data_IF_069540774428
#
_entry.id   IF_069540774428
#
_cell.length_a   1.000
_cell.length_b   1.000
_cell.length_c   1.000
_cell.angle_alpha   90.00
_cell.angle_beta   90.00
_cell.angle_gamma   90.00
#
_symmetry.space_group_name_H-M   'P 1'
#
loop_
_entity.id
_entity.type
_entity.pdbx_description
1 polymer ?
#
# COMPACT_ATOMS: atom_id res chain seq x y z
N UNK A 1 9.72 27.15 1.86
CA UNK A 1 10.63 26.94 2.90
C UNK A 1 10.06 26.15 3.77
N UNK A 2 8.95 25.84 4.43
CA UNK A 2 8.31 26.03 5.91
C UNK A 2 8.41 24.50 5.96
N UNK A 3 8.30 23.49 5.28
CA UNK A 3 8.69 21.91 5.61
C UNK A 3 9.20 21.53 5.77
N UNK A 4 10.75 22.48 5.56
CA UNK A 4 12.01 22.34 6.26
C UNK A 4 12.84 22.74 7.64
N UNK A 5 11.51 23.90 7.94
CA UNK A 5 11.90 24.32 9.52
C UNK A 5 11.51 23.60 10.39
N UNK A 6 10.73 22.50 10.35
CA UNK A 6 9.74 21.42 11.18
C UNK A 6 11.36 20.94 12.19
N UNK A 7 11.38 21.74 13.45
CA UNK A 7 12.68 20.77 14.07
C UNK A 7 13.78 21.04 13.43
N UNK A 8 13.84 22.29 12.99
CA UNK A 8 15.25 22.69 12.03
C UNK A 8 16.73 23.17 13.39
N UNK A 9 16.26 23.36 14.08
CA UNK A 9 17.27 24.14 15.38
C UNK A 9 17.56 23.11 15.90
N UNK A 10 16.73 22.01 16.22
CA UNK A 10 16.63 21.04 17.41
C UNK A 10 17.45 19.86 16.60
N UNK A 11 17.15 19.76 15.69
CA UNK A 11 17.47 18.75 14.82
C UNK A 11 19.27 18.63 14.15
N UNK A 12 19.56 20.19 13.45
CA UNK A 12 20.92 20.42 13.73
C UNK A 12 21.65 20.60 14.97
N UNK A 13 21.22 20.93 16.56
CA UNK A 13 22.19 20.37 17.15
C UNK A 13 22.58 19.09 17.59
N UNK A 14 22.45 18.15 16.42
CA UNK A 14 23.38 16.53 16.85
C UNK A 14 23.72 17.40 15.27
N UNK A 15 24.25 18.00 14.71
CA UNK A 15 24.53 17.93 13.01
C UNK A 15 26.20 17.77 13.19
N UNK A 16 26.43 16.87 12.65
CA UNK A 16 27.00 15.71 13.24
C UNK A 16 28.59 15.93 12.78
N UNK A 17 29.09 15.36 14.10
CA UNK A 17 30.98 15.83 13.41
C UNK A 17 31.45 15.07 12.52
N UNK A 18 32.49 15.24 12.00
CA UNK A 18 32.76 14.68 10.19
C UNK A 18 33.20 12.82 10.03
N UNK A 19 33.23 12.30 10.85
CA UNK A 19 33.18 10.73 11.23
C UNK A 19 31.85 10.21 11.00
N UNK A 20 30.70 10.98 10.96
CA UNK A 20 29.08 10.84 10.94
C UNK A 20 28.63 11.38 9.35
N UNK A 21 29.13 12.10 9.09
CA UNK A 21 28.92 12.54 7.70
C UNK A 21 29.74 11.59 6.80
N UNK A 22 30.65 10.86 6.99
CA UNK A 22 31.42 10.01 6.31
C UNK A 22 30.77 9.03 5.73
N UNK A 23 29.78 8.05 6.81
CA UNK A 23 28.67 7.54 6.64
C UNK A 23 27.72 7.47 5.19
N UNK A 24 27.63 9.06 4.78
CA UNK A 24 27.06 9.37 3.55
C UNK A 24 28.01 10.06 2.71
N UNK A 25 29.51 10.16 2.29
CA UNK A 25 30.09 10.36 1.44
C UNK A 25 31.48 9.78 1.32
N UNK A 26 31.64 8.99 2.19
CA UNK A 26 32.93 8.07 1.99
C UNK A 26 32.31 7.11 0.85
N UNK A 27 33.33 7.20 -0.44
CA UNK A 27 33.30 6.24 -1.45
C UNK A 27 33.01 5.24 -1.25
N UNK A 28 33.68 4.65 -0.14
CA UNK A 28 33.86 3.07 -0.29
C UNK A 28 32.38 2.85 0.54
N UNK A 29 31.90 3.18 1.19
CA UNK A 29 30.72 2.96 1.40
C UNK A 29 29.36 3.11 0.82
N UNK A 30 29.85 4.21 -0.17
CA UNK A 30 28.69 4.74 -1.01
C UNK A 30 28.45 3.62 -1.94
N UNK A 31 29.75 2.72 -2.49
CA UNK A 31 30.04 2.13 -3.54
C UNK A 31 29.22 0.40 -2.89
N UNK A 32 29.89 -0.03 -1.77
CA UNK A 32 28.86 -1.00 -0.91
C UNK A 32 27.70 -0.92 -0.91
N UNK A 33 26.72 -0.01 -0.45
CA UNK A 33 25.68 0.13 -0.16
C UNK A 33 25.22 0.18 -1.34
N UNK A 34 25.66 0.78 -2.65
CA UNK A 34 24.56 0.61 -3.66
C UNK A 34 24.68 -0.46 -4.16
N UNK A 35 26.14 -1.17 -4.62
CA UNK A 35 26.43 -2.96 -4.59
C UNK A 35 25.22 -3.63 -3.65
N UNK A 36 25.21 -3.76 -2.68
CA UNK A 36 24.05 -4.23 -1.92
C UNK A 36 22.56 -4.03 -1.70
N UNK A 37 22.11 -2.75 -2.23
CA UNK A 37 20.97 -2.15 -3.08
C UNK A 37 20.58 -3.08 -4.43
N UNK A 38 21.90 -3.72 -4.69
CA UNK A 38 21.04 -3.90 -6.06
C UNK A 38 21.11 -2.96 -7.43
N UNK A 39 21.76 -2.16 -7.03
CA UNK A 39 21.76 -0.40 -8.03
C UNK A 39 23.27 -1.16 -9.00
N UNK A 40 22.59 -0.67 -9.87
CA UNK A 40 23.94 -0.75 -11.59
C UNK A 40 25.21 0.28 -10.55
N UNK A 41 26.74 -0.34 -11.13
CA UNK A 41 27.88 0.41 -10.71
C UNK A 41 28.26 1.89 -11.67
N UNK A 42 26.82 1.81 -12.96
CA UNK A 42 27.46 3.29 -13.52
C UNK A 42 26.86 4.15 -12.86
N UNK A 43 26.10 3.76 -11.54
CA UNK A 43 25.77 5.12 -10.67
C UNK A 43 27.20 5.74 -10.23
N UNK A 44 28.33 4.93 -9.77
CA UNK A 44 29.14 5.25 -9.35
C UNK A 44 29.60 6.61 -9.58
N UNK A 45 30.42 6.84 -10.69
CA UNK A 45 30.68 8.29 -11.20
C UNK A 45 29.17 9.65 -10.37
N UNK A 46 28.07 9.41 -10.53
CA UNK A 46 27.11 10.64 -10.09
C UNK A 46 26.93 10.25 -8.53
N UNK A 47 27.26 9.34 -7.86
CA UNK A 47 26.55 9.42 -6.54
C UNK A 47 28.18 10.03 -6.17
N UNK A 48 29.07 10.16 -6.46
CA UNK A 48 30.75 10.36 -6.39
C UNK A 48 30.71 11.78 -6.36
N UNK A 49 30.22 11.55 -7.10
CA UNK A 49 30.36 13.47 -7.76
C UNK A 49 29.40 14.22 -6.66
N UNK A 50 27.95 13.90 -6.73
CA UNK A 50 27.46 14.13 -5.55
C UNK A 50 28.00 14.13 -4.21
N UNK A 51 28.48 13.24 -3.66
CA UNK A 51 28.98 13.21 -2.25
C UNK A 51 30.08 14.23 -2.20
N UNK A 52 31.20 14.33 -3.58
CA UNK A 52 31.91 15.89 -3.37
C UNK A 52 31.32 16.84 -3.05
N UNK A 53 30.37 17.41 -4.15
CA UNK A 53 29.80 18.84 -4.36
C UNK A 53 28.99 18.86 -2.70
N UNK A 54 28.61 17.76 -2.08
CA UNK A 54 27.90 18.23 -0.51
C UNK A 54 29.06 18.28 0.63
N UNK A 55 30.06 17.89 0.21
CA UNK A 55 31.03 17.76 1.30
C UNK A 55 31.76 19.03 1.26
N UNK A 56 32.16 19.70 -0.26
CA UNK A 56 32.49 21.44 -0.51
C UNK A 56 31.74 22.36 0.37
N UNK A 57 30.27 21.94 0.22
CA UNK A 57 29.24 23.32 0.59
C UNK A 57 28.50 22.32 2.13
N UNK A 58 29.05 23.33 3.10
CA UNK A 58 28.58 23.26 4.57
C UNK A 58 27.13 23.33 3.96
N UNK A 59 26.05 24.10 3.68
CA UNK A 59 24.84 24.42 3.68
C UNK A 59 24.27 22.63 2.92
N UNK A 60 24.86 22.26 2.28
CA UNK A 60 23.91 20.81 1.50
C UNK A 60 24.94 19.65 2.05
N UNK A 61 25.46 19.79 3.20
CA UNK A 61 25.99 18.85 4.37
C UNK A 61 24.91 19.03 5.53
N UNK A 62 24.89 20.45 6.06
CA UNK A 62 23.32 20.31 7.14
C UNK A 62 22.24 20.17 6.51
N UNK A 63 21.76 20.22 4.95
CA UNK A 63 20.40 20.07 4.58
C UNK A 63 20.32 18.17 4.67
N UNK A 64 21.67 17.81 4.08
CA UNK A 64 21.59 16.30 3.94
C UNK A 64 21.18 15.53 5.56
N UNK A 65 22.58 16.03 6.32
CA UNK A 65 21.55 15.82 7.70
C UNK A 65 20.41 15.78 8.10
N UNK A 66 20.04 16.86 8.05
CA UNK A 66 18.95 17.24 8.63
C UNK A 66 17.33 16.82 8.02
N UNK A 67 17.33 16.40 6.17
CA UNK A 67 16.51 15.52 6.04
C UNK A 67 16.65 14.12 5.84
N UNK A 68 18.02 13.64 6.67
CA UNK A 68 17.98 12.35 7.11
C UNK A 68 17.69 12.34 8.28
N UNK A 69 17.60 13.22 9.36
CA UNK A 69 16.89 13.40 10.67
C UNK A 69 15.20 12.80 10.51
N UNK A 70 14.82 13.98 9.36
CA UNK A 70 13.18 14.16 9.42
C UNK A 70 12.89 13.02 8.26
N UNK A 71 13.63 12.18 7.34
CA UNK A 71 12.96 11.26 7.03
C UNK A 71 12.86 9.79 8.40
N UNK A 72 14.20 9.38 9.00
CA UNK A 72 14.42 8.39 9.65
C UNK A 72 13.92 8.73 11.30
N UNK A 73 14.32 9.37 11.65
CA UNK A 73 14.21 9.47 13.33
C UNK A 73 12.68 10.40 13.77
N UNK A 74 12.32 11.38 12.57
CA UNK A 74 11.38 12.38 12.93
C UNK A 74 9.65 11.83 12.60
N UNK A 75 9.42 10.60 13.35
CA UNK A 75 8.03 10.27 12.84
C UNK A 75 6.90 10.90 12.75
N UNK A 76 6.50 11.99 13.76
CA UNK A 76 5.67 12.66 13.59
C UNK A 76 5.85 13.68 12.35
N UNK A 77 7.14 13.93 11.32
CA UNK A 77 7.08 14.67 10.59
C UNK A 77 6.26 14.29 9.49
N UNK A 78 4.87 14.97 8.88
CA UNK A 78 3.80 14.17 7.85
C UNK A 78 4.10 14.05 6.62
N UNK A 79 4.17 12.49 6.12
CA UNK A 79 4.23 12.50 4.69
C UNK A 79 3.86 13.53 3.82
N UNK A 80 2.96 13.85 3.69
CA UNK A 80 2.58 15.29 2.66
C UNK A 80 3.51 16.14 2.34
N UNK A 81 4.22 16.25 3.72
CA UNK A 81 5.01 17.19 3.91
C UNK A 81 6.41 17.17 2.71
N UNK A 82 6.74 15.85 2.33
CA UNK A 82 8.05 15.47 1.83
C UNK A 82 7.93 15.81 0.09
N UNK A 83 6.57 16.45 -0.26
CA UNK A 83 6.31 16.89 -2.04
C UNK A 83 7.06 18.22 -1.49
N UNK A 84 6.55 19.22 -0.56
CA UNK A 84 7.11 20.55 -0.66
C UNK A 84 9.08 20.47 -0.26
N UNK A 85 9.52 18.93 -0.53
CA UNK A 85 11.02 19.34 -0.40
C UNK A 85 11.72 19.86 -1.79
N UNK A 86 12.58 20.47 -1.43
CA UNK A 86 13.95 21.36 -2.81
C UNK A 86 13.95 20.63 -3.50
N UNK A 87 14.01 20.68 -5.12
CA UNK A 87 14.57 20.42 -6.17
C UNK A 87 15.83 21.39 -5.96
N UNK A 88 16.84 20.63 -5.99
CA UNK A 88 18.05 21.16 -5.57
C UNK A 88 18.83 21.60 -7.31
N UNK A 89 17.75 21.43 -8.14
CA UNK A 89 18.62 22.22 -9.74
C UNK A 89 19.39 23.35 -9.71
N UNK A 90 19.26 24.00 -8.55
CA UNK A 90 19.82 25.31 -9.04
C UNK A 90 21.60 24.85 -8.20
N UNK A 91 21.82 24.20 -6.89
CA UNK A 91 22.63 23.90 -6.56
C UNK A 91 23.78 22.23 -7.13
N UNK A 92 22.63 21.66 -7.45
CA UNK A 92 23.43 20.18 -8.26
C UNK A 92 22.84 20.25 -9.25
N UNK A 93 21.80 20.77 -9.90
CA UNK A 93 21.69 20.50 -11.53
C UNK A 93 20.99 19.06 -11.59
N UNK A 94 21.19 17.87 -12.53
CA UNK A 94 20.95 16.93 -12.71
C UNK A 94 21.04 15.90 -11.62
N UNK A 95 21.77 16.58 -10.38
CA UNK A 95 22.39 15.50 -9.45
C UNK A 95 21.03 15.74 -8.49
N UNK A 96 20.72 16.72 -8.44
CA UNK A 96 19.47 16.99 -7.60
C UNK A 96 18.59 15.71 -7.02
N UNK A 97 18.13 14.53 -8.01
CA UNK A 97 17.77 13.06 -7.63
C UNK A 97 18.83 12.34 -6.69
N UNK A 98 20.12 12.31 -6.90
CA UNK A 98 21.17 11.54 -6.59
C UNK A 98 21.56 12.22 -5.08
N UNK A 99 21.46 13.59 -4.30
CA UNK A 99 21.09 13.48 -3.52
C UNK A 99 20.17 13.23 -2.47
N UNK A 100 19.10 12.68 -2.59
CA UNK A 100 18.18 11.87 -2.33
C UNK A 100 18.43 10.86 -1.82
N UNK A 101 19.25 10.05 -3.00
CA UNK A 101 19.22 8.70 -3.17
C UNK A 101 20.83 8.32 -2.54
N UNK A 102 21.29 9.25 -2.08
CA UNK A 102 22.69 9.41 -0.81
C UNK A 102 22.05 8.76 0.43
N UNK A 103 20.70 9.95 0.37
CA UNK A 103 20.13 9.30 2.04
C UNK A 103 19.36 8.30 1.94
N UNK A 104 18.58 8.00 1.42
CA UNK A 104 17.96 6.51 0.94
C UNK A 104 19.16 5.50 0.76
N UNK A 105 20.18 5.41 0.34
CA UNK A 105 21.21 3.91 0.68
C UNK A 105 21.86 3.86 2.03
N UNK A 106 21.41 5.01 3.36
CA UNK A 106 21.67 4.65 4.52
C UNK A 106 20.65 3.67 4.86
N UNK A 107 19.67 2.94 4.74
CA UNK A 107 18.64 2.20 5.20
C UNK A 107 19.55 0.82 4.73
N UNK A 108 20.38 0.60 3.92
CA UNK A 108 20.73 -0.67 3.34
C UNK A 108 21.83 -1.61 4.59
N UNK A 109 22.64 -0.54 5.42
CA UNK A 109 23.44 -1.30 6.50
C UNK A 109 22.71 -1.57 7.58
N UNK A 110 21.57 -0.85 7.95
CA UNK A 110 21.07 -0.97 9.03
C UNK A 110 19.79 -2.36 8.72
N UNK A 111 19.53 -2.19 7.64
CA UNK A 111 18.41 -3.70 7.31
C UNK A 111 19.20 -4.68 6.92
N UNK A 112 20.39 -5.02 6.78
CA UNK A 112 21.16 -6.22 6.79
C UNK A 112 21.61 -6.78 8.04
N UNK A 113 22.09 -5.26 9.62
CA UNK A 113 22.25 -5.54 10.67
C UNK A 113 21.15 -6.17 11.18
N UNK A 114 19.81 -5.34 11.13
CA UNK A 114 18.67 -6.05 11.88
C UNK A 114 18.10 -7.45 10.96
N UNK A 115 18.11 -7.48 9.83
CA UNK A 115 17.65 -8.54 9.37
C UNK A 115 18.90 -9.98 9.67
N UNK A 116 19.78 -9.49 9.99
CA UNK A 116 20.53 -10.67 10.51
C UNK A 116 20.61 -11.15 11.65
N UNK A 117 20.57 -10.47 12.69
CA UNK A 117 20.10 -10.74 14.19
C UNK A 117 18.72 -10.66 14.24
N UNK A 118 17.52 -10.87 13.11
CA UNK A 118 16.26 -11.63 13.35
C UNK A 118 16.24 -12.89 12.29
N UNK A 119 17.47 -13.39 12.07
CA UNK A 119 17.68 -14.23 11.02
C UNK A 119 16.93 -14.70 9.63
N UNK A 120 17.07 -13.51 9.50
CA UNK A 120 16.08 -13.20 7.80
C UNK A 120 16.71 -14.04 7.05
N UNK A 121 16.33 -14.75 6.15
CA UNK A 121 16.85 -15.10 4.66
C UNK A 121 17.28 -14.27 3.94
N UNK A 122 18.96 -14.27 3.57
CA UNK A 122 19.44 -13.39 2.80
C UNK A 122 19.07 -13.03 1.00
N UNK A 123 18.13 -13.81 0.65
CA UNK A 123 17.19 -13.56 -0.47
C UNK A 123 16.34 -12.94 -0.22
N UNK A 124 15.51 -13.03 1.08
CA UNK A 124 14.16 -11.45 1.52
C UNK A 124 15.05 -10.28 1.82
N UNK A 125 16.20 -10.30 2.56
CA UNK A 125 17.27 -9.23 2.85
C UNK A 125 17.28 -8.30 1.42
N UNK A 126 18.08 -9.10 0.52
CA UNK A 126 18.39 -8.52 -1.24
C UNK A 126 16.75 -8.31 -1.32
N UNK A 127 15.85 -8.70 -1.51
CA UNK A 127 14.75 -8.61 -2.49
C UNK A 127 14.02 -7.56 -2.12
N UNK A 128 14.23 -7.11 -0.38
CA UNK A 128 13.66 -6.56 0.61
C UNK A 128 14.90 -4.79 -0.15
N UNK A 129 15.99 -4.80 0.07
CA UNK A 129 16.64 -4.08 -0.56
C UNK A 129 16.40 -3.13 -1.76
N UNK A 130 15.61 -4.20 -2.99
CA UNK A 130 15.27 -4.03 -3.96
C UNK A 130 14.48 -3.19 -4.34
N UNK A 131 13.38 -2.68 -3.55
CA UNK A 131 13.03 -1.35 -3.44
C UNK A 131 13.67 -0.31 -3.85
N UNK A 132 14.63 0.18 -3.31
CA UNK A 132 15.79 1.22 -3.62
C UNK A 132 16.10 1.40 -5.31
N UNK A 133 15.61 0.13 -6.19
CA UNK A 133 15.88 -0.07 -7.74
C UNK A 133 14.49 0.62 -7.95
N UNK A 134 13.93 -0.06 -7.28
CA UNK A 134 12.35 0.71 -7.63
C UNK A 134 12.27 2.15 -7.73
N UNK A 135 12.97 2.71 -6.30
CA UNK A 135 12.73 4.14 -6.55
C UNK A 135 13.60 5.01 -7.24
N UNK A 136 14.44 4.57 -7.85
CA UNK A 136 15.59 4.93 -9.03
C UNK A 136 15.07 4.97 -10.00
N UNK A 137 14.25 3.72 -10.50
CA UNK A 137 13.54 3.36 -11.70
C UNK A 137 12.34 4.66 -12.13
N UNK A 138 11.58 4.23 -11.03
CA UNK A 138 10.56 5.55 -10.50
C UNK A 138 10.99 6.80 -11.23
N UNK A 139 12.32 7.72 -10.75
CA UNK A 139 12.68 8.84 -10.50
C UNK A 139 13.06 9.06 -12.37
N UNK A 140 13.59 7.69 -12.71
CA UNK A 140 14.18 7.94 -14.62
C UNK A 140 12.24 8.36 -15.17
N UNK A 141 11.78 7.38 -14.76
CA UNK A 141 10.26 7.75 -15.42
C UNK A 141 10.01 9.08 -15.22
N UNK A 142 9.77 9.25 -14.23
CA UNK A 142 9.26 11.47 -13.73
C UNK A 142 10.30 12.27 -13.77
N UNK A 143 11.54 12.15 -14.09
CA UNK A 143 12.28 12.85 -14.53
C UNK A 143 13.31 12.59 -15.82
N UNK A 144 13.09 12.51 -17.03
CA UNK A 144 13.80 12.33 -18.31
C UNK A 144 14.87 11.62 -18.03
N UNK A 145 14.41 10.34 -17.36
CA UNK A 145 15.41 8.83 -17.60
C UNK A 145 16.81 9.67 -16.44
N UNK A 146 16.37 10.65 -15.86
CA UNK A 146 17.58 10.97 -15.08
C UNK A 146 17.80 10.17 -13.59
N UNK A 147 18.71 9.37 -13.21
CA UNK A 147 18.61 8.61 -12.03
C UNK A 147 18.41 9.32 -10.79
N UNK A 148 17.96 9.08 -9.93
CA UNK A 148 17.99 9.64 -8.62
C UNK A 148 16.42 8.92 -7.49
N UNK A 149 16.13 9.47 -6.80
CA UNK A 149 15.11 9.34 -5.49
C UNK A 149 13.92 11.00 -5.81
N UNK A 150 12.57 10.29 -5.85
CA UNK A 150 11.81 11.51 -5.20
C UNK A 150 11.72 11.38 -3.68
N UNK A 151 11.87 12.97 -3.29
CA UNK A 151 11.50 13.04 -2.14
C UNK A 151 10.45 12.66 -1.07
N UNK A 152 8.92 12.71 -2.44
CA UNK A 152 7.75 12.30 -1.52
C UNK A 152 8.11 10.67 -1.68
N UNK A 153 9.05 10.03 -1.93
CA UNK A 153 8.73 8.42 -1.56
C UNK A 153 9.70 8.31 -0.71
N UNK A 154 10.25 8.89 0.03
CA UNK A 154 11.31 8.75 1.36
C UNK A 154 10.46 8.43 2.53
N UNK A 155 9.17 8.67 2.76
CA UNK A 155 7.93 8.28 3.55
C UNK A 155 8.17 6.63 3.64
N UNK A 156 8.07 5.96 2.56
CA UNK A 156 7.78 4.64 2.30
C UNK A 156 9.08 3.81 2.99
N UNK A 157 10.18 4.61 2.99
CA UNK A 157 11.58 3.98 3.03
C UNK A 157 11.55 4.04 4.64
N UNK A 158 10.72 4.70 5.12
CA UNK A 158 10.36 4.91 6.62
C UNK A 158 10.44 3.51 7.51
N UNK A 159 9.65 2.68 6.26
CA UNK A 159 9.04 1.72 7.16
C UNK A 159 10.43 0.33 6.86
N UNK A 160 10.48 0.59 5.84
CA UNK A 160 11.89 -0.24 5.68
C UNK A 160 12.84 -0.24 6.54
N UNK A 161 13.70 1.52 7.12
CA UNK A 161 14.21 1.87 8.01
C UNK A 161 14.25 0.79 9.69
N UNK A 162 12.40 0.97 9.53
CA UNK A 162 12.51 0.83 10.80
C UNK A 162 12.37 -1.20 10.76
N UNK A 163 12.77 -1.44 9.85
CA UNK A 163 12.76 -3.19 9.69
C UNK A 163 11.14 -3.50 9.85
N UNK A 164 10.10 -3.27 9.27
CA UNK A 164 8.61 -3.63 9.50
C UNK A 164 8.26 -4.49 7.91
N UNK A 165 8.88 -3.83 7.16
CA UNK A 165 8.76 -4.07 6.03
C UNK A 165 9.86 -5.33 5.31
N UNK A 166 8.90 -6.25 4.81
CA UNK A 166 9.09 -7.20 3.66
C UNK A 166 9.05 -7.92 2.71
N UNK A 167 10.20 -8.21 1.63
CA UNK A 167 9.92 -8.86 0.28
C UNK A 167 9.63 -10.12 0.57
N UNK A 168 8.76 -10.49 0.34
CA UNK A 168 8.86 -11.94 0.45
C UNK A 168 8.11 -12.87 -0.99
N UNK A 169 8.40 -13.07 -1.69
CA UNK A 169 8.02 -12.57 -3.15
C UNK A 169 7.72 -11.95 -4.17
N UNK A 170 6.86 -12.24 -4.36
CA UNK A 170 6.47 -11.41 -5.50
C UNK A 170 5.54 -9.80 -4.59
N UNK A 171 5.36 -9.55 -3.46
CA UNK A 171 4.97 -8.63 -2.66
C UNK A 171 5.52 -8.25 -1.23
N UNK A 172 5.14 -7.13 -0.79
CA UNK A 172 5.79 -6.74 0.23
C UNK A 172 4.77 -6.69 1.14
N UNK A 173 5.31 -6.47 2.60
CA UNK A 173 4.67 -6.83 3.62
C UNK A 173 4.60 -6.29 5.04
N UNK A 174 3.75 -5.60 5.60
CA UNK A 174 3.86 -5.14 7.18
C UNK A 174 2.74 -6.14 7.97
N UNK A 175 3.24 -6.53 9.17
CA UNK A 175 2.15 -6.78 9.98
C UNK A 175 1.61 -5.94 10.85
N UNK A 176 0.27 -5.44 10.54
CA UNK A 176 0.17 -4.37 11.33
C UNK A 176 -1.69 -4.55 11.99
N UNK A 177 -2.84 -3.82 12.76
CA UNK A 177 -4.05 -4.65 13.15
C UNK A 177 -4.70 -4.51 11.90
N UNK A 178 -5.96 -4.96 11.95
CA UNK A 178 -6.73 -4.48 10.96
C UNK A 178 -7.31 -2.93 11.21
N UNK A 179 -6.82 -1.97 9.65
CA UNK A 179 -7.11 -0.75 10.58
C UNK A 179 -7.98 -0.20 9.40
N UNK A 180 -8.79 -1.21 8.34
CA UNK A 180 -10.17 -0.31 7.47
C UNK A 180 -11.30 0.06 8.40
N UNK A 181 -12.45 0.38 7.76
CA UNK A 181 -13.37 0.40 8.54
C UNK A 181 -14.56 -0.59 8.17
N UNK A 182 -13.94 -1.66 8.20
CA UNK A 182 -15.25 -2.99 8.02
C UNK A 182 -14.23 -4.32 9.18
N UNK A 183 -15.65 -4.67 9.46
CA UNK A 183 -15.45 -5.96 10.81
C UNK A 183 -15.46 -7.09 10.23
N UNK A 184 -14.89 -7.73 10.04
CA UNK A 184 -14.96 -9.35 9.95
C UNK A 184 -15.20 -10.44 10.36
N UNK A 185 -16.06 -11.20 10.07
CA UNK A 185 -16.48 -12.33 10.68
C UNK A 185 -16.49 -13.40 10.33
N UNK A 186 -16.07 -14.89 10.74
CA UNK A 186 -15.97 -16.16 10.28
C UNK A 186 -16.52 -17.23 10.90
N UNK A 187 -17.58 -17.69 10.00
CA UNK A 187 -18.50 -18.75 10.51
C UNK A 187 -17.53 -20.11 10.98
N UNK A 188 -17.65 -20.77 12.33
CA UNK A 188 -17.39 -21.70 13.38
C UNK A 188 -17.63 -22.88 12.65
N UNK A 189 -18.54 -22.96 12.11
CA UNK A 189 -19.48 -24.09 11.35
C UNK A 189 -19.14 -24.52 9.78
N UNK A 190 -19.12 -23.51 8.95
CA UNK A 190 -18.97 -23.33 7.55
C UNK A 190 -17.47 -22.82 7.09
N UNK A 191 -17.30 -22.44 7.72
CA UNK A 191 -15.85 -21.53 7.87
C UNK A 191 -16.21 -20.31 6.41
N UNK A 192 -17.56 -19.81 6.31
CA UNK A 192 -17.94 -18.71 5.62
C UNK A 192 -17.42 -17.78 6.00
N UNK A 193 -17.53 -16.72 5.47
CA UNK A 193 -16.61 -15.36 5.83
C UNK A 193 -17.73 -13.97 5.43
N UNK A 194 -18.11 -13.03 6.44
CA UNK A 194 -18.83 -12.02 5.90
C UNK A 194 -18.24 -10.77 6.87
N UNK A 195 -18.26 -9.93 5.80
CA UNK A 195 -18.02 -8.33 6.25
C UNK A 195 -18.88 -7.43 6.58
N UNK A 196 -18.75 -6.62 8.01
CA UNK A 196 -20.00 -5.76 8.13
C UNK A 196 -19.23 -4.58 7.81
N UNK A 197 -19.86 -3.51 7.27
CA UNK A 197 -19.45 -2.31 7.48
C UNK A 197 -19.15 -1.20 8.82
N UNK A 198 -18.57 -0.39 9.38
CA UNK A 198 -18.56 0.19 10.31
C UNK A 198 -19.90 1.06 10.19
N UNK A 199 -20.15 1.64 11.49
CA UNK A 199 -21.28 2.80 11.11
C UNK A 199 -21.05 3.68 10.59
N UNK A 200 -21.69 4.38 10.15
CA UNK A 200 -22.59 6.11 9.86
C UNK A 200 -21.22 6.15 8.26
N UNK A 201 -20.71 5.07 7.57
CA UNK A 201 -20.51 5.83 6.24
C UNK A 201 -21.39 5.52 5.48
N UNK A 202 -22.08 6.55 4.64
CA UNK A 202 -22.08 6.84 3.26
C UNK A 202 -22.21 6.21 1.82
N UNK A 203 -23.11 5.51 1.84
CA UNK A 203 -22.83 4.51 0.40
C UNK A 203 -23.87 5.10 -0.92
N UNK A 204 -23.03 5.31 -2.00
CA UNK A 204 -24.07 5.59 -3.00
C UNK A 204 -25.41 4.72 -3.53
N UNK A 205 -26.06 4.60 -4.17
CA UNK A 205 -26.91 3.83 -4.58
C UNK A 205 -26.43 2.35 -5.52
N UNK A 206 -24.92 2.04 -5.36
CA UNK A 206 -25.12 1.06 -5.80
C UNK A 206 -23.36 0.26 -4.68
N UNK A 207 -24.22 0.61 -3.74
CA UNK A 207 -22.82 0.12 -2.24
C UNK A 207 -21.36 0.61 -2.47
N UNK A 208 -20.89 1.65 -3.24
CA UNK A 208 -19.68 2.18 -2.95
C UNK A 208 -19.78 3.23 -2.26
N UNK A 209 -18.84 4.15 -1.58
CA UNK A 209 -18.72 4.96 -0.61
C UNK A 209 -18.85 6.15 -1.09
N UNK A 210 -19.74 6.56 -0.65
CA UNK A 210 -20.74 8.35 -1.57
C UNK A 210 -19.51 9.21 -0.99
N UNK A 211 -19.33 10.03 -2.03
CA UNK A 211 -18.33 11.31 -2.11
C UNK A 211 -19.01 12.42 -2.59
N UNK A 212 -18.97 13.30 -1.42
CA UNK A 212 -19.70 14.96 -2.21
C UNK A 212 -18.68 15.78 -3.08
N UNK A 213 -17.31 14.88 -3.41
CA UNK A 213 -16.38 16.17 -3.85
C UNK A 213 -16.01 15.52 -5.03
N UNK A 214 -16.86 14.70 -5.90
CA UNK A 214 -16.83 13.84 -7.06
C UNK A 214 -16.76 15.22 -8.48
N UNK A 215 -16.35 15.19 -9.61
CA UNK A 215 -16.94 15.97 -10.41
C UNK A 215 -17.95 15.41 -11.14
N UNK A 216 -18.70 13.96 -10.68
CA UNK A 216 -19.61 14.01 -11.46
C UNK A 216 -20.31 13.22 -9.90
N UNK A 217 -21.93 13.83 -10.37
CA UNK A 217 -22.46 13.92 -8.25
C UNK A 217 -23.23 12.38 -8.39
N UNK A 218 -22.80 11.75 -7.38
CA UNK A 218 -23.56 10.43 -7.23
C UNK A 218 -24.89 10.46 -6.77
N UNK A 219 -25.68 9.66 -6.62
CA UNK A 219 -26.57 9.48 -5.71
C UNK A 219 -26.38 8.60 -4.75
N UNK A 220 -26.70 9.44 -3.33
CA UNK A 220 -26.77 8.88 -2.21
C UNK A 220 -27.97 8.09 -1.71
N UNK A 221 -27.19 6.18 -1.67
CA UNK A 221 -27.96 5.05 -1.31
C UNK A 221 -28.86 5.16 0.10
N UNK A 222 -27.55 5.06 1.17
CA UNK A 222 -28.00 4.73 2.71
C UNK A 222 -26.50 5.00 3.26
N UNK A 223 -26.88 5.06 4.67
CA UNK A 223 -25.98 5.39 5.54
C UNK A 223 -25.46 3.44 6.67
N UNK A 224 -24.19 3.05 6.77
CA UNK A 224 -24.51 2.15 7.54
C UNK A 224 -24.85 2.17 8.76
N UNK A 225 -25.31 1.55 9.52
CA UNK A 225 -25.23 0.62 11.00
C UNK A 225 -24.58 -0.02 11.40
N UNK A 226 -23.78 -0.81 12.37
CA UNK A 226 -23.05 -1.25 12.96
C UNK A 226 -23.15 -1.29 14.64
N UNK A 227 -23.79 -2.17 15.06
CA UNK A 227 -23.97 -2.85 16.42
C UNK A 227 -23.24 -4.08 16.87
N UNK A 228 -22.59 -3.88 18.44
CA UNK A 228 -22.03 -4.86 18.72
C UNK A 228 -22.35 -4.96 19.88
N UNK A 229 -22.73 -5.98 20.42
CA UNK A 229 -22.96 -6.66 22.17
C UNK A 229 -21.98 -7.80 22.54
N UNK A 230 -22.75 -8.60 24.20
CA UNK A 230 -21.49 -9.96 24.42
C UNK A 230 -22.49 -10.84 23.28
N UNK A 231 -23.54 -10.78 22.27
CA UNK A 231 -24.20 -11.78 21.76
C UNK A 231 -24.16 -12.09 20.68
N UNK A 232 -24.11 -10.93 19.85
CA UNK A 232 -24.29 -10.17 18.41
C UNK A 232 -23.82 -9.41 17.90
N UNK A 233 -23.40 -9.24 16.54
CA UNK A 233 -23.20 -7.94 15.93
C UNK A 233 -24.47 -8.17 14.88
N UNK A 234 -24.70 -6.81 14.56
CA UNK A 234 -25.71 -6.45 13.60
C UNK A 234 -25.35 -5.24 12.73
N UNK A 235 -25.40 -5.21 11.52
CA UNK A 235 -24.77 -4.31 10.61
C UNK A 235 -25.20 -4.59 9.19
N UNK A 236 -24.89 -3.74 8.15
CA UNK A 236 -24.80 -3.68 7.03
C UNK A 236 -23.78 -4.03 5.66
N UNK A 237 -23.76 -5.95 5.37
CA UNK A 237 -22.75 -6.14 5.10
C UNK A 237 -22.33 -5.62 3.60
N UNK A 238 -21.14 -6.24 3.81
CA UNK A 238 -20.05 -5.71 2.19
C UNK A 238 -20.08 -7.26 1.70
N UNK A 239 -21.14 -6.63 0.40
CA UNK A 239 -20.42 -8.08 -0.57
C UNK A 239 -19.12 -8.26 -1.06
N UNK A 240 -18.88 -9.79 -1.28
CA UNK A 240 -17.25 -9.76 -1.58
C UNK A 240 -16.79 -8.94 -3.12
N UNK A 241 -17.80 -8.67 -3.79
CA UNK A 241 -17.28 -8.08 -5.19
C UNK A 241 -16.79 -6.41 -4.88
N UNK A 242 -17.04 -5.92 -3.50
CA UNK A 242 -17.03 -4.59 -3.18
C UNK A 242 -17.55 -4.05 -2.88
N UNK A 243 -19.31 -3.90 -2.82
CA UNK A 243 -20.45 -2.72 -2.44
C UNK A 243 -20.84 -3.38 -1.18
N UNK A 244 -21.46 -2.58 -0.63
CA UNK A 244 -22.55 -2.75 0.69
C UNK A 244 -23.60 -2.77 -0.25
N UNK A 245 -24.60 -3.49 0.85
CA UNK A 245 -25.93 -3.76 0.64
C UNK A 245 -26.70 -3.07 1.59
N UNK A 246 -27.86 -2.54 1.31
CA UNK A 246 -28.85 -1.71 2.48
C UNK A 246 -29.02 -2.81 3.56
N UNK A 247 -29.31 -4.03 2.99
CA UNK A 247 -30.12 -4.97 4.00
C UNK A 247 -29.29 -4.74 5.55
N UNK A 248 -30.17 -5.43 6.43
CA UNK A 248 -29.48 -5.52 7.88
C UNK A 248 -29.34 -7.22 8.55
N UNK A 249 -28.09 -7.31 8.63
CA UNK A 249 -27.71 -8.98 9.27
C UNK A 249 -27.52 -9.01 10.52
N UNK A 250 -27.97 -9.77 11.37
CA UNK A 250 -27.18 -10.48 12.79
C UNK A 250 -26.96 -11.30 12.64
N UNK A 251 -25.42 -11.42 13.36
CA UNK A 251 -24.73 -12.50 13.31
C UNK A 251 -24.55 -13.03 14.91
N UNK A 252 -25.25 -14.23 15.08
CA UNK A 252 -24.63 -14.51 16.61
C UNK A 252 -23.20 -15.15 16.65
N UNK A 253 -22.45 -14.61 17.83
CA UNK A 253 -21.00 -15.03 18.40
C UNK A 253 -20.74 -16.36 18.73
N UNK A 254 -21.62 -16.90 18.91
CA UNK A 254 -21.43 -18.79 19.14
C UNK A 254 -21.07 -18.81 17.92
N UNK A 255 -21.56 -18.63 16.97
CA UNK A 255 -21.49 -19.38 15.21
C UNK A 255 -20.40 -18.33 14.57
N UNK A 256 -20.48 -17.40 14.53
CA UNK A 256 -19.75 -16.35 14.01
C UNK A 256 -18.64 -15.55 14.83
N UNK A 257 -17.56 -15.85 14.69
CA UNK A 257 -16.30 -15.64 15.27
C UNK A 257 -15.67 -13.67 14.35
N UNK A 258 -15.49 -13.04 15.36
CA UNK A 258 -14.79 -12.12 14.68
C UNK A 258 -13.30 -12.23 14.79
N UNK A 259 -12.89 -11.67 13.40
CA UNK A 259 -11.65 -11.58 12.95
C UNK A 259 -10.66 -10.26 13.13
N UNK A 260 -11.56 -9.29 13.11
CA UNK A 260 -10.38 -7.91 12.98
C UNK A 260 -10.54 -7.58 14.87
N UNK A 261 -10.85 -7.95 15.91
CA UNK A 261 -10.29 -7.97 17.18
C UNK A 261 -9.11 -7.86 17.31
N UNK A 262 -9.41 -6.39 18.07
CA UNK A 262 -8.01 -5.56 18.35
C UNK A 262 -6.69 -6.20 18.32
N UNK A 263 -6.39 -7.52 18.79
CA UNK A 263 -5.45 -8.12 18.84
C UNK A 263 -5.12 -9.20 17.95
N UNK A 264 -5.65 -9.41 16.89
CA UNK A 264 -5.31 -9.50 15.42
C UNK A 264 -4.75 -9.06 14.64
N UNK A 265 -3.47 -9.58 13.79
CA UNK A 265 -2.68 -8.64 13.12
C UNK A 265 -3.26 -9.47 11.48
N UNK A 266 -2.63 -8.38 10.73
CA UNK A 266 -2.86 -8.90 9.04
C UNK A 266 -1.78 -8.43 8.13
N UNK A 267 -1.47 -8.74 7.19
CA UNK A 267 -0.01 -8.53 6.13
C UNK A 267 -0.50 -7.51 5.35
N UNK A 268 -0.61 -6.23 5.82
CA UNK A 268 -1.00 -5.30 5.12
C UNK A 268 0.19 -5.13 3.78
N UNK A 269 -0.17 -5.63 2.99
CA UNK A 269 0.43 -6.22 1.08
C UNK A 269 0.32 -4.65 0.60
N UNK A 270 2.10 -4.59 0.30
CA UNK A 270 2.28 -3.73 -1.19
C UNK A 270 2.70 -4.27 -2.49
N UNK A 271 2.72 -3.41 -3.14
CA UNK A 271 2.65 -4.10 -4.52
C UNK A 271 4.24 -3.60 -5.31
N UNK A 272 5.17 -4.38 -5.11
CA UNK A 272 6.42 -3.61 -5.82
C UNK A 272 6.03 -3.20 -7.36
N UNK A 273 6.31 -1.99 -8.19
CA UNK A 273 6.78 -2.08 -9.38
C UNK A 273 7.16 -3.40 -10.10
N UNK A 274 7.23 -3.08 -11.19
CA UNK A 274 7.67 -4.77 -12.15
C UNK A 274 6.91 -5.39 -11.98
N UNK A 275 6.78 -6.63 -13.01
CA UNK A 275 6.24 -7.98 -12.86
C UNK A 275 5.18 -8.04 -12.66
N UNK A 276 4.84 -9.52 -13.24
CA UNK A 276 3.44 -9.78 -13.65
C UNK A 276 2.72 -10.30 -11.95
N UNK A 277 1.01 -10.04 -11.92
CA UNK A 277 0.79 -10.15 -11.10
C UNK A 277 -0.80 -11.53 -11.28
N UNK A 278 0.26 -12.29 -11.83
CA UNK A 278 -0.70 -13.47 -12.22
C UNK A 278 -1.04 -13.99 -10.85
N UNK A 279 -2.48 -14.98 -10.85
CA UNK A 279 -2.48 -15.44 -9.27
C UNK A 279 -2.24 -16.82 -9.02
N UNK A 280 -1.25 -17.22 -9.54
CA UNK A 280 0.15 -18.68 -8.90
C UNK A 280 0.41 -17.45 -8.16
N UNK A 281 1.39 -16.37 -8.88
CA UNK A 281 2.65 -15.48 -8.00
C UNK A 281 2.08 -14.57 -6.98
N UNK A 282 0.80 -14.00 -6.52
CA UNK A 282 0.39 -13.38 -5.85
C UNK A 282 0.27 -14.32 -4.50
N UNK A 283 -0.67 -15.99 -5.14
CA UNK A 283 -0.52 -16.82 -3.97
C UNK A 283 0.66 -16.96 -3.36
N UNK A 284 1.27 -17.80 -3.47
CA UNK A 284 3.15 -18.09 -3.49
C UNK A 284 3.57 -16.71 -2.27
N UNK A 285 3.56 -15.56 -2.90
CA UNK A 285 3.63 -14.83 -2.00
C UNK A 285 3.17 -14.58 -0.79
N UNK A 286 1.65 -14.85 -1.05
CA UNK A 286 0.63 -15.06 0.33
C UNK A 286 0.86 -15.67 1.00
N UNK A 287 1.32 -16.93 0.57
CA UNK A 287 1.80 -18.54 1.54
C UNK A 287 2.92 -18.03 2.08
N UNK A 288 3.89 -17.34 1.78
CA UNK A 288 5.24 -17.09 1.70
C UNK A 288 5.19 -16.05 2.60
N UNK A 289 4.38 -15.41 2.92
CA UNK A 289 4.81 -14.21 3.50
C UNK A 289 3.78 -14.71 4.95
N UNK A 290 2.94 -14.81 4.36
CA UNK A 290 2.25 -15.52 5.96
C UNK A 290 2.98 -16.81 6.92
N UNK A 291 3.71 -17.47 6.30
CA UNK A 291 4.48 -18.66 6.68
C UNK A 291 5.94 -17.48 7.31
N UNK A 292 6.31 -16.84 6.71
CA UNK A 292 7.38 -15.88 7.23
C UNK A 292 7.22 -15.12 8.54
N UNK A 293 6.01 -14.36 8.37
CA UNK A 293 5.79 -13.41 9.43
C UNK A 293 5.30 -14.44 10.62
N UNK A 294 4.65 -15.58 10.58
CA UNK A 294 4.30 -16.18 11.80
C UNK A 294 5.81 -16.29 13.15
N UNK A 295 7.17 -16.55 11.75
CA UNK A 295 8.38 -17.23 12.57
C UNK A 295 8.69 -16.06 13.20
N UNK A 296 8.96 -14.81 12.42
CA UNK A 296 9.61 -13.24 12.71
C UNK A 296 8.91 -12.91 13.95
N UNK A 297 7.60 -13.22 13.88
CA UNK A 297 6.63 -12.58 14.87
C UNK A 297 5.59 -13.38 15.75
N UNK A 298 6.10 -15.11 16.22
CA UNK A 298 5.11 -15.86 16.86
C UNK A 298 3.90 -15.50 17.60
N UNK A 299 4.65 -14.32 18.29
CA UNK A 299 3.63 -13.91 19.45
C UNK A 299 2.09 -12.74 18.91
N UNK A 300 2.35 -12.82 17.75
CA UNK A 300 1.29 -11.98 16.59
C UNK A 300 0.07 -13.30 16.19
N UNK A 301 -1.17 -12.75 16.25
CA UNK A 301 -1.76 -13.68 15.36
C UNK A 301 -2.43 -13.04 14.35
N UNK A 302 -1.41 -13.67 12.82
CA UNK A 302 -1.42 -13.00 11.96
C UNK A 302 -2.91 -13.66 11.00
N UNK A 303 -3.80 -13.52 11.10
CA UNK A 303 -5.04 -13.40 10.68
C UNK A 303 -5.32 -13.70 8.88
N UNK A 304 -4.62 -13.13 8.07
CA UNK A 304 -4.54 -13.13 6.75
C UNK A 304 -3.97 -11.74 6.28
N UNK A 305 -4.53 -11.12 4.67
CA UNK A 305 -3.72 -10.34 4.74
C UNK A 305 -4.53 -9.43 3.88
N UNK A 306 -4.46 -7.99 4.09
CA UNK A 306 -4.77 -6.69 3.70
C UNK A 306 -4.36 -6.00 2.49
N UNK A 307 -5.37 -5.09 2.28
CA UNK A 307 -4.93 -4.12 0.93
C UNK A 307 -5.65 -2.74 0.74
N UNK A 308 -5.41 -1.81 0.40
CA UNK A 308 -6.33 -1.31 0.46
C UNK A 308 -5.04 -0.11 -1.13
N UNK A 309 -5.50 -0.13 -2.49
CA UNK A 309 -5.13 -0.08 -3.65
C UNK A 309 -6.28 0.67 -4.77
N UNK A 310 -5.89 0.97 -5.56
CA UNK A 310 -6.73 1.73 -7.29
C UNK A 310 -6.97 0.52 -7.82
N UNK A 311 -6.13 -0.33 -7.66
CA UNK A 311 -6.15 -2.11 -8.68
C UNK A 311 -7.61 -2.60 -7.59
N UNK A 312 -8.16 -2.36 -6.89
CA UNK A 312 -8.71 -2.81 -5.81
C UNK A 312 -10.33 -2.19 -6.68
N UNK A 313 -9.66 -0.91 -7.10
CA UNK A 313 -11.43 -0.68 -7.18
C UNK A 313 -12.04 -1.72 -8.10
N UNK A 314 -13.82 -1.59 -7.67
CA UNK A 314 -14.50 -2.74 -7.41
C UNK A 314 -15.08 -2.73 -9.15
N UNK A 315 -15.20 -0.85 -9.53
CA UNK A 315 -15.57 -1.17 -10.69
C UNK A 315 -14.01 -1.55 -12.06
N UNK A 316 -13.53 -1.70 -11.54
CA UNK A 316 -12.46 -2.49 -12.64
C UNK A 316 -13.02 -3.14 -13.61
N UNK A 317 -13.92 -4.24 -13.07
CA UNK A 317 -14.50 -5.61 -13.92
C UNK A 317 -14.99 -4.97 -15.30
N UNK A 318 -16.09 -4.16 -14.51
CA UNK A 318 -16.43 -3.48 -15.85
C UNK A 318 -15.47 -2.22 -16.67
N UNK A 319 -14.90 -1.13 -15.90
CA UNK A 319 -13.99 -0.93 -17.01
C UNK A 319 -13.36 -1.21 -18.03
N UNK A 320 -11.98 -2.47 -17.45
CA UNK A 320 -11.05 -2.88 -17.67
C UNK A 320 -11.57 -4.30 -17.85
N UNK A 321 -11.78 -5.18 -18.55
CA UNK A 321 -12.38 -6.42 -18.66
C UNK A 321 -11.22 -7.02 -19.39
N UNK A 322 -9.84 -6.85 -19.78
CA UNK A 322 -8.75 -7.48 -20.53
C UNK A 322 -7.94 -7.39 -19.44
N UNK A 323 -8.09 -6.85 -18.04
CA UNK A 323 -7.14 -6.88 -17.10
C UNK A 323 -7.10 -8.06 -16.34
N UNK A 324 -7.11 -9.03 -17.00
CA UNK A 324 -7.33 -10.66 -16.54
C UNK A 324 -6.54 -11.31 -15.28
N UNK A 325 -4.81 -10.56 -15.20
CA UNK A 325 -4.46 -11.02 -13.75
C UNK A 325 -5.03 -10.09 -12.86
N UNK A 326 -5.55 -8.83 -12.83
CA UNK A 326 -5.45 -7.59 -11.81
C UNK A 326 -6.78 -8.26 -11.53
N UNK A 327 -7.53 -8.64 -12.40
CA UNK A 327 -9.43 -9.33 -12.14
C UNK A 327 -9.49 -10.79 -11.61
N UNK A 328 -8.80 -11.60 -11.96
CA UNK A 328 -8.63 -12.71 -11.32
C UNK A 328 -8.10 -12.41 -9.76
N UNK A 329 -7.20 -11.65 -9.51
CA UNK A 329 -6.94 -11.49 -8.35
C UNK A 329 -7.99 -10.73 -7.50
N UNK A 330 -8.83 -9.82 -7.85
CA UNK A 330 -10.10 -8.94 -7.24
C UNK A 330 -10.91 -10.20 -6.93
N UNK A 331 -11.68 -11.28 -8.20
CA UNK A 331 -12.23 -12.02 -7.90
C UNK A 331 -12.20 -13.04 -6.90
N UNK A 332 -10.77 -13.44 -6.71
CA UNK A 332 -10.48 -14.86 -5.80
C UNK A 332 -10.22 -13.87 -4.81
N UNK A 333 -10.35 -12.25 -4.36
CA UNK A 333 -10.31 -11.65 -2.92
C UNK A 333 -11.31 -11.35 -2.28
N UNK A 334 -11.59 -11.14 -1.46
CA UNK A 334 -13.38 -10.34 -0.38
C UNK A 334 -12.58 -8.92 -0.57
N UNK A 335 -13.10 -8.12 -1.55
CA UNK A 335 -13.28 -6.96 -1.68
C UNK A 335 -14.13 -5.61 -0.92
N UNK A 336 -13.91 -4.89 -0.45
CA UNK A 336 -14.84 -3.94 0.52
C UNK A 336 -14.64 -2.49 -0.14
N UNK A 337 -15.50 -1.42 -0.57
CA UNK A 337 -15.55 -0.10 -0.94
C UNK A 337 -14.46 1.17 -0.17
N UNK A 338 -13.83 1.57 -0.67
CA UNK A 338 -13.36 2.40 0.40
C UNK A 338 -13.37 4.39 -0.26
N UNK A 339 -13.31 4.92 0.28
CA UNK A 339 -13.46 6.56 0.31
C UNK A 339 -12.43 7.05 -0.86
N UNK A 340 -12.85 7.50 -1.47
CA UNK A 340 -12.00 7.80 -3.11
C UNK A 340 -11.88 9.39 -3.22
N UNK A 341 -11.36 9.82 -3.85
CA UNK A 341 -10.75 11.43 -4.17
C UNK A 341 -11.23 11.49 -5.78
N UNK A 342 -11.78 10.14 -6.69
CA UNK A 342 -11.66 10.32 -8.00
C UNK A 342 -11.02 10.32 -8.78
N UNK A 343 -9.54 10.38 -8.51
CA UNK A 343 -8.29 10.28 -9.23
C UNK A 343 -7.13 9.18 -8.70
N UNK A 344 -7.74 8.20 -8.13
CA UNK A 344 -7.03 7.17 -7.46
C UNK A 344 -6.35 6.62 -8.33
N UNK A 345 -4.73 6.29 -8.13
CA UNK A 345 -4.18 5.61 -9.12
C UNK A 345 -3.85 6.07 -10.28
N UNK A 346 -4.13 7.25 -10.74
CA UNK A 346 -3.55 8.39 -11.51
C UNK A 346 -2.00 8.25 -11.84
N UNK A 347 -1.20 8.78 -10.59
CA UNK A 347 0.16 8.17 -10.37
C UNK A 347 0.64 7.13 -11.42
N UNK A 348 0.23 6.26 -11.26
CA UNK A 348 0.74 4.76 -11.22
C UNK A 348 -0.14 4.35 -13.02
N UNK A 349 -1.11 4.43 -13.62
CA UNK A 349 -1.57 4.63 -14.75
C UNK A 349 -1.38 5.11 -15.80
N UNK A 350 -1.07 6.70 -15.61
CA UNK A 350 -1.02 7.77 -16.23
C UNK A 350 0.73 8.34 -16.02
N UNK A 351 1.43 8.65 -15.17
CA UNK A 351 2.65 8.89 -14.69
C UNK A 351 2.30 10.60 -14.51
N UNK A 352 0.85 11.11 -14.06
CA UNK A 352 0.59 12.09 -13.42
C UNK A 352 0.52 12.38 -11.84
N UNK A 353 0.84 13.26 -11.37
CA UNK A 353 0.15 13.47 -9.87
C UNK A 353 -0.95 14.10 -9.75
N UNK A 354 -1.39 15.08 -10.82
CA UNK A 354 -3.33 14.81 -10.39
C UNK A 354 -3.49 14.33 -11.95
N UNK A 355 -4.68 14.17 -12.39
CA UNK A 355 -5.45 14.01 -13.34
C UNK A 355 -5.24 15.28 -14.31
N UNK A 356 -4.48 15.43 -15.39
CA UNK A 356 -5.12 16.63 -16.25
C UNK A 356 -6.18 16.76 -17.50
N UNK A 357 -6.07 17.37 -18.39
CA UNK A 357 -7.36 17.54 -19.21
C UNK A 357 -7.35 15.99 -20.21
N UNK A 358 -8.73 15.41 -19.55
CA UNK A 358 -8.87 14.44 -20.38
C UNK A 358 -8.69 13.95 -22.14
N UNK A 359 -8.30 15.23 -22.19
CA UNK A 359 -7.82 14.97 -23.85
C UNK A 359 -6.09 14.74 -24.19
N UNK A 360 -5.70 14.94 -22.94
CA UNK A 360 -4.11 14.85 -22.61
C UNK A 360 -3.93 13.87 -22.47
N UNK A 361 -4.91 12.68 -21.52
CA UNK A 361 -4.02 11.31 -20.81
C UNK A 361 -4.04 10.39 -22.32
N UNK A 362 -2.56 9.77 -21.76
CA UNK A 362 -1.69 8.92 -22.54
C UNK A 362 -2.74 8.09 -22.89
N UNK A 363 -2.35 6.74 -23.79
CA UNK A 363 -3.18 6.00 -24.82
C UNK A 363 -2.58 4.94 -24.97
N UNK A 364 -1.15 4.59 -24.35
CA UNK A 364 -0.44 3.70 -25.25
C UNK A 364 -0.55 2.26 -24.80
N UNK A 365 -1.01 1.97 -23.24
CA UNK A 365 -1.95 0.65 -22.76
C UNK A 365 -3.22 0.61 -23.09
N UNK A 366 -3.58 -0.52 -23.27
CA UNK A 366 -4.72 -1.19 -23.09
C UNK A 366 -5.74 -0.40 -21.94
N UNK A 367 -5.14 -0.49 -20.91
CA UNK A 367 -5.97 0.26 -19.16
C UNK A 367 -5.41 1.60 -19.42
N UNK A 368 -4.79 2.25 -20.13
CA UNK A 368 -4.61 3.94 -20.24
C UNK A 368 -5.89 4.08 -21.07
N UNK A 369 -6.38 3.45 -22.16
CA UNK A 369 -7.43 3.58 -23.50
C UNK A 369 -8.66 3.16 -22.53
N UNK A 370 -9.20 1.92 -21.38
CA UNK A 370 -10.29 1.85 -20.92
C UNK A 370 -10.04 2.49 -19.76
N UNK A 371 -9.44 3.11 -18.88
CA UNK A 371 -9.78 3.98 -18.06
C UNK A 371 -9.90 5.41 -18.52
N UNK A 372 -8.99 5.93 -19.61
CA UNK A 372 -9.53 7.12 -20.48
C UNK A 372 -11.03 7.45 -20.66
N UNK A 373 -11.67 6.32 -21.56
CA UNK A 373 -12.75 6.39 -22.27
C UNK A 373 -13.74 5.99 -20.56
N UNK A 374 -13.79 5.78 -19.22
CA UNK A 374 -14.72 6.02 -18.60
C UNK A 374 -14.38 7.00 -18.42
N UNK A 375 -13.53 7.80 -17.23
CA UNK A 375 -13.64 9.17 -17.15
C UNK A 375 -13.72 10.18 -18.34
N UNK A 376 -13.84 9.89 -19.54
CA UNK A 376 -14.50 10.45 -20.93
C UNK A 376 -16.38 10.42 -20.45
N UNK A 377 -16.54 9.29 -20.11
CA UNK A 377 -17.83 9.22 -19.73
C UNK A 377 -18.86 9.75 -18.25
N UNK A 378 -17.91 10.20 -17.67
CA UNK A 378 -18.17 10.86 -17.02
C UNK A 378 -17.90 9.85 -15.03
N UNK A 379 -17.02 8.82 -15.27
CA UNK A 379 -16.48 8.31 -14.23
C UNK A 379 -15.63 8.63 -13.89
N UNK A 380 -15.46 8.29 -12.60
CA UNK A 380 -14.20 8.38 -11.73
C UNK A 380 -13.19 7.24 -11.36
N UNK A 381 -12.19 7.58 -10.94
CA UNK A 381 -11.44 6.49 -10.82
C UNK A 381 -11.62 5.98 -8.57
N UNK A 382 -11.89 4.94 -8.35
CA UNK A 382 -11.94 5.05 -6.92
C UNK A 382 -10.48 4.09 -6.57
N UNK A 383 -10.31 3.96 -5.29
CA UNK A 383 -9.96 2.97 -4.01
C UNK A 383 -10.76 1.73 -4.05
N UNK A 384 -10.11 0.89 -4.01
CA UNK A 384 -11.08 -0.25 -3.01
C UNK A 384 -10.08 -0.97 -2.12
N UNK A 385 -10.74 -1.81 -1.16
CA UNK A 385 -9.98 -2.53 0.10
C UNK A 385 -10.03 -3.62 -0.75
N UNK A 386 -9.11 -4.99 0.16
CA UNK A 386 -9.18 -6.30 -0.34
C UNK A 386 -8.68 -7.00 1.40
N UNK A 387 -9.33 -7.76 1.67
CA UNK A 387 -8.80 -9.41 2.03
C UNK A 387 -9.13 -10.29 1.96
N UNK A 388 -7.82 -11.18 2.33
CA UNK A 388 -7.89 -12.54 2.34
C UNK A 388 -7.41 -13.25 3.58
N UNK A 389 -8.08 -13.75 4.25
CA UNK A 389 -7.80 -15.00 5.37
C UNK A 389 -6.83 -15.90 5.24
N UNK A 390 -6.31 -16.28 5.62
CA UNK A 390 -5.11 -17.08 6.04
C UNK A 390 -5.40 -18.59 5.44
N UNK A 391 -6.47 -18.83 5.88
CA UNK A 391 -7.12 -20.01 5.92
C UNK A 391 -7.98 -20.35 4.44
N UNK A 392 -8.46 -19.22 3.86
CA UNK A 392 -8.41 -19.22 2.02
C UNK A 392 -7.55 -18.65 1.36
N UNK A 393 -6.00 -19.00 1.67
CA UNK A 393 -5.10 -19.34 0.87
C UNK A 393 -4.91 -20.68 0.00
N UNK A 394 -5.79 -21.82 0.72
CA UNK A 394 -5.95 -22.85 0.17
C UNK A 394 -6.84 -22.84 -1.33
N UNK A 395 -7.83 -22.12 -1.47
CA UNK A 395 -8.88 -21.70 -2.13
C UNK A 395 -8.56 -20.95 -3.29
N UNK A 396 -7.31 -21.39 -3.75
CA UNK A 396 -6.84 -20.13 -4.71
C UNK A 396 -7.74 -20.85 -6.17
N UNK A 397 -8.45 -19.63 -6.77
CA UNK A 397 -8.68 -19.52 -8.28
C UNK A 397 -10.32 -19.71 -8.10
N UNK A 398 -10.77 -20.17 -6.61
CA UNK A 398 -11.94 -20.89 -6.76
C UNK A 398 -13.45 -20.11 -6.32
N UNK A 399 -12.72 -18.51 -6.02
CA UNK A 399 -13.37 -17.16 -5.91
C UNK A 399 -14.43 -17.64 -4.63
N UNK A 400 -13.80 -18.00 -3.43
CA UNK A 400 -14.33 -18.47 -2.66
C UNK A 400 -15.22 -17.81 -2.14
N UNK A 401 -15.02 -16.72 -1.60
CA UNK A 401 -15.54 -15.14 -1.36
C UNK A 401 -17.26 -15.18 -2.13
N UNK A 402 -16.91 -15.29 -3.46
CA UNK A 402 -17.84 -14.52 -4.12
C UNK A 402 -19.04 -15.61 -4.47
N UNK A 403 -18.81 -16.83 -3.25
CA UNK A 403 -19.77 -17.88 -3.74
C UNK A 403 -20.74 -18.61 -2.61
N UNK A 404 -20.20 -17.81 -1.49
CA UNK A 404 -20.77 -18.22 -0.56
C UNK A 404 -22.67 -18.43 -0.30
N UNK A 405 -22.64 -18.72 0.54
CA UNK A 405 -24.28 -19.44 0.74
C UNK A 405 -25.17 -18.06 1.20
N UNK A 406 -24.74 -17.57 2.22
CA UNK A 406 -25.20 -16.43 2.72
C UNK A 406 -25.60 -14.99 1.54
N UNK A 407 -24.36 -14.94 1.01
CA UNK A 407 -25.04 -14.10 -0.61
C UNK A 407 -26.14 -14.53 -1.18
N UNK A 408 -26.22 -15.46 -1.47
CA UNK A 408 -27.61 -16.38 -2.01
C UNK A 408 -28.67 -15.84 -1.37
N UNK A 409 -28.89 -16.21 0.07
CA UNK A 409 -30.09 -16.12 0.53
C UNK A 409 -30.37 -13.73 0.49
N UNK A 410 -29.19 -13.26 1.17
CA UNK A 410 -29.37 -11.99 1.01
C UNK A 410 -29.87 -11.53 -0.59
N UNK A 411 -29.91 -12.11 -1.61
CA UNK A 411 -30.53 -12.15 -2.86
C UNK A 411 -31.56 -12.55 -3.16
N UNK A 412 -32.22 -13.70 -2.09
CA UNK A 412 -33.15 -14.52 -2.63
C UNK A 412 -33.58 -15.45 -3.33
N UNK A 413 -31.81 -16.05 -4.10
CA UNK A 413 -32.07 -17.14 -4.48
C UNK A 413 -32.08 -18.17 -3.52
N UNK A 414 -31.76 -18.06 -2.64
CA UNK A 414 -32.05 -19.66 -1.90
C UNK A 414 -32.53 -19.75 -0.57
N UNK A 415 -33.68 -20.54 0.16
CA UNK A 415 -34.43 -20.27 1.17
C UNK A 415 -33.43 -21.20 2.33
N UNK A 416 -32.32 -21.61 2.06
CA UNK A 416 -31.48 -22.12 2.73
C UNK A 416 -31.04 -21.64 4.48
N UNK A 417 -31.31 -22.71 5.54
CA UNK A 417 -30.65 -21.60 6.80
C UNK A 417 -29.30 -21.60 6.99
N UNK A 418 -28.98 -20.47 6.95
CA UNK A 418 -27.74 -19.92 7.21
C UNK A 418 -27.57 -19.93 8.34
N UNK A 419 -26.38 -21.04 9.39
CA UNK A 419 -26.37 -21.16 10.95
C UNK A 419 -25.81 -19.71 11.80
N UNK A 420 -27.01 -19.31 12.33
CA UNK A 420 -26.23 -17.77 13.56
C UNK A 420 -26.37 -16.43 12.28
N UNK A 421 -27.35 -16.43 11.26
CA UNK A 421 -27.61 -15.75 10.16
C UNK A 421 -28.83 -15.21 10.71
N UNK A 422 -29.46 -14.17 10.73
CA UNK A 422 -30.83 -13.46 10.56
C UNK A 422 -30.39 -12.13 9.80
N UNK A 423 -31.75 -12.53 8.89
CA UNK A 423 -31.91 -10.35 8.50
C UNK A 423 -32.98 -9.85 8.74
N UNK A 424 -32.71 -8.99 9.19
CA UNK A 424 -33.56 -8.11 10.14
C UNK A 424 -34.26 -7.32 8.97
N UNK A 425 -35.31 -6.99 9.19
CA UNK A 425 -36.25 -6.63 8.47
C UNK A 425 -36.82 -5.11 8.44
#
# INVERSE_FOLDING_TARGET
MDALRHGYERLLASYPAPDRLALFLNPGIICRNRKRAGLDAALDPLLLRTARAIAENEALSRLLWHCYLLTFYQIDYAPLQFRLWPKLEYSLGELSGIFYLLILLRIVPRIERIHHALHVPASITRDTLYDIVIAVDRHKRFCKDRPGVLALSLPWYRKHFQCTVFRTGRMEYLAEPFNYPVRIFQSRKTREVLALSHPDIKYNTQGLVFSENTKTPEQFGFKSVFEINAQYATGNPLLPAGSADPVLLKLDHEIWKEITADENYFLAMHIPHGGKMDLPACYESFRHGLSFFSKIYPERSICGIMCSSWIFNPELESIYAQGVNLLNLQRDSYLFPVASRGDEGALFIFDCASLPQLSELPRNTSLQRAVAMHLEKGGILRNGGMFLLREQTKNKGRQWYRNQKWIKKIKGETSDHCPGLELIS
#
